data_IF_916026679956
#
_entry.id   IF_916026679956
#
_cell.length_a   1.000
_cell.length_b   1.000
_cell.length_c   1.000
_cell.angle_alpha   90.00
_cell.angle_beta   90.00
_cell.angle_gamma   90.00
#
_symmetry.space_group_name_H-M   'P 1'
#
loop_
_entity.id
_entity.type
_entity.pdbx_description
1 polymer ?
#
# COMPACT_ATOMS: atom_id res chain seq x y z
N UNK A 1 -18.37 -16.41 8.41
CA UNK A 1 -17.79 -15.08 9.12
C UNK A 1 -17.50 -14.00 7.85
N UNK A 2 -18.21 -13.01 7.40
CA UNK A 2 -18.22 -12.18 6.50
C UNK A 2 -17.18 -10.63 7.93
N UNK A 3 -16.08 -10.86 7.95
CA UNK A 3 -15.29 -9.77 8.82
C UNK A 3 -15.46 -8.56 7.64
N UNK A 4 -16.29 -7.19 8.07
CA UNK A 4 -15.78 -6.16 6.95
C UNK A 4 -15.08 -5.86 6.41
N UNK A 5 -14.47 -5.66 5.25
CA UNK A 5 -13.49 -4.87 4.94
C UNK A 5 -13.10 -3.87 5.71
N UNK A 6 -12.55 -3.56 6.99
CA UNK A 6 -11.97 -2.69 7.81
C UNK A 6 -11.16 -1.97 7.09
N UNK A 7 -11.75 -0.84 7.07
CA UNK A 7 -10.44 0.06 6.25
C UNK A 7 -9.49 -0.39 5.56
N UNK A 8 -8.24 -0.36 4.88
CA UNK A 8 -7.46 -0.48 4.13
C UNK A 8 -6.43 1.06 5.28
N UNK A 9 -5.48 0.14 5.91
CA UNK A 9 -4.67 0.56 7.27
C UNK A 9 -3.73 1.03 6.33
N UNK A 10 -3.50 2.60 5.80
CA UNK A 10 -2.97 3.06 4.97
C UNK A 10 -1.56 3.45 5.83
N UNK A 11 -1.25 3.22 6.93
CA UNK A 11 -0.06 3.28 8.32
C UNK A 11 0.73 1.99 8.13
N UNK A 12 -0.43 0.91 8.20
CA UNK A 12 0.22 -0.71 8.71
C UNK A 12 0.67 -0.89 6.55
N UNK A 13 0.14 -0.66 5.75
CA UNK A 13 0.55 -0.78 4.43
C UNK A 13 1.56 0.23 4.30
N UNK A 14 1.75 1.32 4.41
CA UNK A 14 2.94 1.85 4.20
C UNK A 14 4.04 1.44 4.82
N UNK A 15 3.82 0.83 6.50
CA UNK A 15 5.02 0.14 7.19
C UNK A 15 5.66 -1.21 6.64
N UNK A 16 4.79 -1.64 5.99
CA UNK A 16 4.62 -3.20 5.38
C UNK A 16 5.41 -2.82 3.67
N UNK A 17 5.18 -1.67 3.11
CA UNK A 17 5.99 -1.42 2.01
C UNK A 17 7.53 -1.08 1.83
N UNK A 18 7.61 -0.13 3.41
CA UNK A 18 9.19 0.44 3.23
C UNK A 18 9.80 -1.23 4.27
N UNK A 19 8.86 -1.85 4.90
CA UNK A 19 10.09 -2.77 5.21
C UNK A 19 10.67 -3.84 3.74
N UNK A 20 9.30 -4.32 2.94
CA UNK A 20 9.20 -4.72 1.99
C UNK A 20 10.57 -4.13 1.05
N UNK A 21 10.60 -2.98 0.82
CA UNK A 21 11.72 -2.45 -0.01
C UNK A 21 12.99 -2.15 0.43
N UNK A 22 13.26 -2.15 1.73
CA UNK A 22 14.28 -2.20 2.30
C UNK A 22 15.05 -3.65 2.27
N UNK A 23 14.21 -4.90 2.33
CA UNK A 23 14.72 -5.82 2.14
C UNK A 23 14.75 -6.35 0.34
N UNK A 24 14.35 -5.48 -0.60
CA UNK A 24 14.61 -5.80 -1.87
C UNK A 24 15.59 -5.12 -2.00
N UNK A 25 16.04 -4.28 -1.51
CA UNK A 25 17.49 -3.25 -2.02
C UNK A 25 18.91 -4.30 -1.03
N UNK A 26 18.37 -4.77 -0.32
CA UNK A 26 19.55 -5.39 0.25
C UNK A 26 19.87 -6.90 0.10
N UNK A 27 18.92 -7.72 0.00
CA UNK A 27 18.84 -9.11 -0.02
C UNK A 27 18.24 -9.66 -1.27
N UNK A 28 17.47 -8.88 -1.98
CA UNK A 28 16.19 -9.41 -2.93
C UNK A 28 15.51 -9.83 -2.19
N UNK A 29 14.28 -10.36 -3.21
CA UNK A 29 12.42 -10.66 -2.10
C UNK A 29 12.61 -12.09 -3.12
N UNK A 30 11.41 -12.66 -1.96
CA UNK A 30 10.63 -14.10 -3.07
C UNK A 30 9.73 -13.56 -3.75
N UNK A 31 9.52 -14.15 -4.81
CA UNK A 31 8.25 -13.65 -5.74
C UNK A 31 7.04 -13.35 -5.23
N UNK A 32 6.58 -14.12 -4.08
CA UNK A 32 5.80 -13.71 -2.97
C UNK A 32 5.55 -12.60 -2.60
N UNK A 33 6.90 -12.08 -2.09
CA UNK A 33 7.07 -10.78 -1.10
C UNK A 33 7.24 -9.48 -2.18
N UNK A 34 7.94 -9.66 -3.49
CA UNK A 34 7.81 -8.50 -4.69
C UNK A 34 6.47 -8.01 -4.92
N UNK A 35 5.71 -9.59 -5.23
CA UNK A 35 4.39 -9.95 -5.41
C UNK A 35 3.31 -8.27 -4.96
N UNK A 36 3.90 -8.85 -3.29
CA UNK A 36 3.03 -8.16 -2.07
C UNK A 36 3.45 -6.99 -2.23
N UNK A 37 5.01 -6.46 -3.03
CA UNK A 37 5.42 -4.72 -2.66
C UNK A 37 4.62 -4.41 -3.53
N UNK A 38 4.13 -5.05 -4.76
CA UNK A 38 3.74 -4.17 -6.05
C UNK A 38 2.60 -4.07 -5.60
N UNK A 39 1.89 -4.94 -5.19
CA UNK A 39 0.20 -4.65 -4.32
C UNK A 39 0.10 -3.53 -3.35
N UNK A 40 1.00 -3.28 -2.66
CA UNK A 40 0.75 -2.67 -1.75
C UNK A 40 1.45 -0.56 -2.35
N UNK A 41 2.49 -1.01 -3.85
CA UNK A 41 2.38 0.26 -3.93
C UNK A 41 1.31 0.83 -4.63
N UNK A 42 0.69 -0.19 -5.45
CA UNK A 42 -0.46 0.33 -6.33
C UNK A 42 -2.09 0.88 -4.74
N UNK A 43 -2.06 -0.16 -4.10
CA UNK A 43 -2.88 0.39 -3.03
C UNK A 43 -2.76 1.59 -2.37
N UNK A 44 -1.24 2.11 -2.38
CA UNK A 44 -0.90 3.47 -1.56
C UNK A 44 -0.89 4.53 -2.88
N UNK A 45 -0.78 4.47 -4.30
CA UNK A 45 -0.71 5.27 -4.90
C UNK A 45 -2.54 5.53 -5.19
N UNK A 46 -2.98 4.55 -5.08
CA UNK A 46 -4.88 4.64 -5.21
C UNK A 46 -4.88 5.66 -4.08
N UNK A 47 -4.60 5.08 -2.59
CA UNK A 47 -5.20 5.72 -1.44
C UNK A 47 -4.70 7.10 -1.79
N UNK A 48 -3.66 7.79 -2.41
CA UNK A 48 -2.75 9.35 -2.53
C UNK A 48 -4.35 9.53 -3.61
N UNK A 49 -4.56 8.78 -4.60
CA UNK A 49 -5.23 9.64 -5.33
C UNK A 49 -6.87 10.29 -5.15
N UNK A 50 -7.58 9.29 -4.74
CA UNK A 50 -8.13 9.50 -3.69
C UNK A 50 -8.82 10.27 -2.93
N UNK A 51 -7.48 11.02 -2.17
CA UNK A 51 -7.36 11.76 -0.87
C UNK A 51 -6.93 13.43 -1.63
N UNK A 52 -6.40 13.23 -3.45
CA UNK A 52 -6.31 14.03 -3.87
C UNK A 52 -7.25 14.90 -4.37
N UNK A 53 -8.18 13.79 -5.00
CA UNK A 53 -9.63 14.44 -6.00
C UNK A 53 -11.07 14.82 -4.94
N UNK A 54 -10.82 14.14 -3.73
CA UNK A 54 -11.64 14.47 -2.73
C UNK A 54 -11.23 15.65 -2.32
N UNK A 55 -9.86 16.47 -2.38
CA UNK A 55 -9.74 17.58 -2.01
C UNK A 55 -10.13 19.13 -3.22
N UNK A 56 -10.06 18.30 -4.47
CA UNK A 56 -10.70 18.72 -5.11
C UNK A 56 -12.08 19.45 -5.86
N UNK A 57 -12.91 18.42 -5.20
CA UNK A 57 -14.71 18.71 -5.46
C UNK A 57 -15.57 19.42 -4.01
N UNK A 58 -14.03 20.01 -3.53
CA UNK A 58 -14.90 20.61 -2.46
C UNK A 58 -14.64 22.47 -2.31
N UNK A 59 -14.14 23.21 -3.49
CA UNK A 59 -14.17 24.20 -3.58
C UNK A 59 -14.45 25.11 -4.51
#
# INVERSE_FOLDING_TARGET
MNKPLETFDIDAAKARYEKLRGRYNRCGLSNTDYNELLQLEKALDQAKKFNAEGAKNGQ
#
